data_IF_262453904554
#
_entry.id   IF_262453904554
#
_cell.length_a   1.000
_cell.length_b   1.000
_cell.length_c   1.000
_cell.angle_alpha   90.00
_cell.angle_beta   90.00
_cell.angle_gamma   90.00
#
_symmetry.space_group_name_H-M   'P 1'
#
loop_
_entity.id
_entity.type
_entity.pdbx_description
1 polymer ?
#
# COMPACT_ATOMS: atom_id res chain seq x y z
N UNK A 1 -36.79 15.87 33.28
CA UNK A 1 -35.74 15.30 32.59
C UNK A 1 -35.55 14.07 32.56
N UNK A 2 -35.95 13.15 32.33
CA UNK A 2 -35.04 11.68 32.76
C UNK A 2 -33.61 11.69 32.29
N UNK A 3 -32.72 11.39 32.61
CA UNK A 3 -31.62 10.39 32.58
C UNK A 3 -31.60 9.31 31.87
N UNK A 4 -30.91 9.66 30.73
CA UNK A 4 -30.28 8.81 29.00
C UNK A 4 -29.05 8.10 29.83
N UNK A 5 -28.81 6.56 29.12
CA UNK A 5 -27.32 5.75 29.11
C UNK A 5 -26.78 6.83 28.36
N UNK A 6 -25.34 7.21 28.98
CA UNK A 6 -24.48 7.76 28.00
C UNK A 6 -23.53 6.98 26.84
N UNK A 7 -23.43 5.82 27.17
CA UNK A 7 -22.68 5.00 26.24
C UNK A 7 -23.02 3.54 26.63
N UNK A 8 -22.37 3.05 25.35
CA UNK A 8 -22.44 1.25 25.16
C UNK A 8 -21.99 0.89 23.78
N UNK A 9 -20.80 0.19 23.77
CA UNK A 9 -20.68 -0.65 22.76
C UNK A 9 -21.46 -1.92 22.66
N UNK A 10 -22.40 -2.24 23.11
CA UNK A 10 -23.18 -3.36 22.86
C UNK A 10 -23.18 -4.21 21.91
N UNK A 11 -23.77 -3.08 20.29
CA UNK A 11 -23.85 -4.06 19.06
C UNK A 11 -22.32 -4.00 18.24
N UNK A 12 -21.58 -3.42 18.34
CA UNK A 12 -20.45 -2.35 17.73
C UNK A 12 -19.76 -3.69 16.87
N UNK A 13 -19.56 -4.23 17.84
CA UNK A 13 -18.64 -5.97 16.97
C UNK A 13 -19.28 -6.41 16.29
N UNK A 14 -20.86 -6.76 16.84
CA UNK A 14 -21.75 -7.44 15.73
C UNK A 14 -21.94 -6.72 14.19
N UNK A 15 -22.48 -5.35 14.37
CA UNK A 15 -22.21 -4.52 13.28
C UNK A 15 -21.10 -4.41 12.59
N UNK A 16 -19.74 -4.60 13.12
CA UNK A 16 -18.64 -4.38 12.16
C UNK A 16 -18.13 -5.77 11.81
N UNK A 17 -18.65 -7.12 12.23
CA UNK A 17 -19.15 -8.24 11.52
C UNK A 17 -19.84 -8.64 10.35
N UNK A 18 -20.61 -8.06 10.38
CA UNK A 18 -22.10 -8.17 9.29
C UNK A 18 -21.15 -8.12 7.94
N UNK A 19 -20.24 -7.33 7.89
CA UNK A 19 -19.80 -7.20 6.11
C UNK A 19 -18.27 -8.10 6.50
N UNK A 20 -18.01 -8.51 7.74
CA UNK A 20 -16.58 -8.74 8.03
C UNK A 20 -15.68 -7.48 7.98
N UNK A 21 -14.37 -7.82 9.06
CA UNK A 21 -13.73 -6.47 8.66
C UNK A 21 -12.73 -7.42 7.80
N UNK A 22 -12.61 -5.92 6.47
CA UNK A 22 -11.74 -6.49 5.44
C UNK A 22 -10.33 -6.06 5.70
N UNK A 23 -9.37 -6.48 5.86
CA UNK A 23 -8.16 -6.30 5.76
C UNK A 23 -7.33 -5.65 4.54
N UNK A 24 -6.63 -4.65 4.82
CA UNK A 24 -5.37 -4.25 3.48
C UNK A 24 -5.12 -5.24 2.78
N UNK A 25 -5.15 -4.80 1.39
CA UNK A 25 -4.69 -5.92 0.27
C UNK A 25 -3.05 -5.89 0.09
N UNK A 26 -2.41 -6.50 0.18
CA UNK A 26 -0.40 -6.63 0.02
C UNK A 26 -0.59 -6.36 -1.26
N UNK A 27 0.24 -5.47 -1.86
CA UNK A 27 0.82 -4.81 -3.10
C UNK A 27 2.24 -5.69 -3.50
N UNK A 28 2.48 -5.85 -4.61
CA UNK A 28 4.38 -6.12 -4.85
C UNK A 28 4.72 -5.09 -4.74
N UNK A 29 4.60 -3.99 -4.62
CA UNK A 29 5.33 -2.38 -4.84
C UNK A 29 4.58 -1.96 -3.81
N UNK A 30 4.89 -1.39 -2.20
CA UNK A 30 4.26 -0.56 -1.48
C UNK A 30 4.94 0.61 -1.60
N UNK A 31 3.81 1.79 -1.17
CA UNK A 31 4.76 3.11 -1.34
C UNK A 31 5.77 3.74 -0.90
N UNK A 32 6.45 4.42 -1.29
CA UNK A 32 7.74 4.51 -0.65
C UNK A 32 7.41 6.00 0.28
N UNK A 33 6.39 6.52 0.69
CA UNK A 33 6.07 7.41 1.54
C UNK A 33 6.66 7.06 2.80
N UNK A 34 7.68 8.32 3.49
CA UNK A 34 8.52 8.34 4.48
C UNK A 34 9.60 7.78 4.53
N UNK A 35 9.84 7.11 3.13
CA UNK A 35 11.49 6.61 3.00
C UNK A 35 12.20 7.50 2.49
N UNK A 36 13.80 7.61 3.25
CA UNK A 36 14.64 9.04 3.47
C UNK A 36 14.83 9.33 1.81
N UNK A 37 14.38 10.81 1.80
CA UNK A 37 14.77 11.59 0.29
C UNK A 37 16.22 11.50 -0.05
N UNK A 38 17.55 11.02 0.49
CA UNK A 38 18.35 10.79 0.10
C UNK A 38 18.56 9.44 -0.66
N UNK A 39 17.75 8.54 -0.29
CA UNK A 39 17.64 7.20 -0.66
C UNK A 39 16.94 6.94 -2.18
N UNK A 40 15.93 8.29 -1.75
CA UNK A 40 15.03 8.44 -3.12
C UNK A 40 15.92 9.34 -3.82
N UNK A 41 16.23 10.06 -4.14
CA UNK A 41 17.11 10.71 -4.86
C UNK A 41 18.15 9.82 -5.55
N UNK A 42 18.49 8.76 -5.17
CA UNK A 42 19.79 7.90 -5.26
C UNK A 42 18.96 6.88 -6.30
N UNK A 43 17.97 6.62 -5.67
CA UNK A 43 17.01 5.51 -6.53
C UNK A 43 16.64 5.55 -7.83
N UNK A 44 16.37 7.49 -8.24
CA UNK A 44 15.80 8.18 -9.22
C UNK A 44 17.11 8.30 -10.45
N UNK A 45 18.36 8.58 -9.70
CA UNK A 45 19.15 8.33 -10.46
C UNK A 45 19.81 7.17 -11.01
N UNK A 46 19.72 5.94 -9.75
CA UNK A 46 20.20 4.87 -10.68
C UNK A 46 19.33 4.33 -11.58
N UNK A 47 18.00 4.27 -11.54
CA UNK A 47 16.57 3.96 -12.24
C UNK A 47 16.72 4.83 -13.99
N UNK A 48 17.03 5.80 -13.81
CA UNK A 48 17.44 6.54 -14.88
C UNK A 48 18.68 6.31 -15.54
N UNK A 49 19.42 6.06 -15.22
CA UNK A 49 21.26 5.57 -16.02
C UNK A 49 21.18 4.70 -15.71
N UNK A 50 20.81 3.21 -15.08
CA UNK A 50 20.90 1.92 -15.06
C UNK A 50 19.80 1.94 -17.12
N UNK A 51 20.16 2.27 -17.53
CA UNK A 51 19.76 1.69 -18.84
C UNK A 51 20.46 0.61 -18.95
N UNK A 52 20.30 -1.07 -18.74
CA UNK A 52 20.72 -1.68 -19.03
C UNK A 52 20.40 -1.79 -20.55
N UNK A 53 21.41 -2.19 -21.25
CA UNK A 53 20.95 -2.86 -23.00
C UNK A 53 20.16 -3.29 -23.21
N UNK A 54 19.21 -3.10 -23.34
CA UNK A 54 17.83 -3.45 -23.25
C UNK A 54 18.21 -4.75 -24.65
N UNK A 55 19.24 -4.53 -25.18
CA UNK A 55 19.46 -5.84 -26.21
C UNK A 55 20.85 -6.78 -25.90
N UNK A 56 21.52 -6.17 -24.50
CA UNK A 56 22.65 -7.25 -24.36
C UNK A 56 22.29 -8.55 -22.70
N UNK A 57 20.87 -7.98 -21.80
CA UNK A 57 20.81 -8.78 -21.02
C UNK A 57 19.00 -8.94 -21.13
N UNK A 58 19.05 -9.52 -22.08
CA UNK A 58 16.76 -9.53 -22.24
C UNK A 58 16.05 -9.79 -21.31
N UNK A 59 15.29 -8.89 -21.44
CA UNK A 59 14.15 -8.23 -20.54
C UNK A 59 13.43 -7.65 -21.14
N UNK A 60 12.90 -7.63 -22.22
CA UNK A 60 11.74 -7.09 -22.48
C UNK A 60 10.78 -7.93 -23.84
N UNK A 61 10.46 -9.08 -22.19
CA UNK A 61 8.65 -9.30 -22.60
C UNK A 61 8.15 -9.39 -21.27
N UNK A 62 7.08 -8.46 -21.46
CA UNK A 62 5.20 -9.02 -21.05
C UNK A 62 5.78 -8.32 -18.97
N UNK A 63 4.76 -7.62 -18.97
CA UNK A 63 3.37 -7.83 -18.36
C UNK A 63 2.62 -6.78 -19.02
N UNK A 64 2.06 -6.61 -20.18
CA UNK A 64 0.57 -5.81 -20.67
C UNK A 64 -0.41 -6.54 -20.77
N UNK A 65 -1.37 -6.74 -19.63
CA UNK A 65 -2.75 -7.34 -19.25
C UNK A 65 -3.08 -6.45 -18.16
#
# INVERSE_FOLDING_TARGET
MAKSKNHTNHNQNKKQHRNGIKKPKSNRYPSLKGVDPKFLKNLRFAKKHNKKHSHLLGGDKENKK
#
